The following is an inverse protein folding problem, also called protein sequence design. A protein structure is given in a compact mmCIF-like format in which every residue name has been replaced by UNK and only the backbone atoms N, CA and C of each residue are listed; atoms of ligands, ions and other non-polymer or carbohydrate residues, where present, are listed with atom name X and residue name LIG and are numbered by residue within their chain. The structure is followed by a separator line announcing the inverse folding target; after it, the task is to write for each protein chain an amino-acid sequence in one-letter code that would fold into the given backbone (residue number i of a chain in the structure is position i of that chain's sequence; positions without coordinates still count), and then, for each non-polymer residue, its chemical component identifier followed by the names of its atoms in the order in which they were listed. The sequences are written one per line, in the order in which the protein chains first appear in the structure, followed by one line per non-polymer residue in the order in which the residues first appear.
data_IF_246489378788
#
_entry.id   IF_246489378788
#
_cell.length_a   1.000
_cell.length_b   1.000
_cell.length_c   1.000
_cell.angle_alpha   90.00
_cell.angle_beta   90.00
_cell.angle_gamma   90.00
#
_symmetry.space_group_name_H-M   'P 1'
#
loop_
_entity.id
_entity.type
_entity.pdbx_description
1 polymer ?
#
# COMPACT_ATOMS: atom_id res chain seq x y z
N UNK A 1 2.14 16.15 15.87
CA UNK A 1 2.54 14.61 16.03
C UNK A 1 2.35 14.34 14.47
N UNK A 2 3.10 14.44 13.76
CA UNK A 2 2.63 14.06 12.18
C UNK A 2 2.67 12.66 11.96
N UNK A 3 2.28 11.80 12.04
CA UNK A 3 1.84 10.47 11.66
C UNK A 3 2.79 9.89 10.25
N UNK A 4 3.80 9.70 10.21
CA UNK A 4 4.83 9.76 9.12
C UNK A 4 3.99 8.04 8.86
N UNK A 5 3.16 7.90 8.26
CA UNK A 5 2.91 6.65 7.60
C UNK A 5 3.57 6.29 6.28
N UNK A 6 4.61 5.79 6.31
CA UNK A 6 5.96 5.07 5.63
C UNK A 6 5.20 3.93 4.88
N UNK A 7 5.24 3.33 3.96
CA UNK A 7 4.46 2.03 3.20
C UNK A 7 5.40 1.05 3.82
N UNK A 8 6.67 1.27 4.59
CA UNK A 8 7.23 0.42 5.26
C UNK A 8 6.71 -0.28 6.75
N UNK A 9 6.17 1.62 7.39
CA UNK A 9 5.42 1.34 8.64
C UNK A 9 4.61 0.71 8.63
N UNK A 10 3.39 1.07 7.55
CA UNK A 10 1.85 -0.04 7.52
C UNK A 10 2.49 -1.01 7.67
N UNK A 11 3.59 -1.96 6.76
CA UNK A 11 3.90 -3.56 6.83
C UNK A 11 4.07 -3.94 7.82
N UNK A 12 5.07 -3.22 8.92
CA UNK A 12 5.85 -3.34 10.39
C UNK A 12 4.79 -4.39 11.54
N UNK A 13 3.69 -3.04 11.45
CA UNK A 13 2.49 -3.02 12.47
C UNK A 13 1.10 -2.44 11.66
N UNK A 14 0.58 -2.88 10.89
CA UNK A 14 -0.82 -3.03 10.25
C UNK A 14 -1.94 -2.35 11.09
N UNK A 15 -1.83 -3.88 11.96
CA UNK A 15 -2.80 -3.50 12.91
C UNK A 15 -3.28 -1.67 14.00
N UNK A 16 -1.86 -1.90 14.19
CA UNK A 16 -1.30 -0.29 15.30
C UNK A 16 -1.89 0.90 14.23
N UNK A 17 -1.05 0.66 13.49
CA UNK A 17 -1.85 1.80 12.29
C UNK A 17 -2.90 2.05 11.79
N UNK A 18 -3.54 1.26 12.23
CA UNK A 18 -5.32 0.91 11.30
C UNK A 18 -6.01 1.65 12.73
N UNK A 19 -5.22 1.24 14.01
CA UNK A 19 -5.99 1.33 15.18
C UNK A 19 -5.95 3.32 15.44
N UNK A 20 -4.71 3.85 15.19
CA UNK A 20 -4.32 5.00 14.87
C UNK A 20 -5.12 5.69 14.22
N UNK A 21 -5.17 4.97 12.61
CA UNK A 21 -6.30 5.84 11.71
C UNK A 21 -7.94 5.99 12.39
N UNK A 22 -8.35 4.88 12.81
CA UNK A 22 -9.35 4.69 13.60
C UNK A 22 -9.51 5.79 14.63
N UNK A 23 -8.86 6.03 15.20
CA UNK A 23 -8.75 7.00 16.64
C UNK A 23 -8.49 8.70 15.95
N UNK A 24 -7.96 8.92 15.03
CA UNK A 24 -7.99 9.95 14.24
C UNK A 24 -9.16 10.13 13.67
N UNK A 25 -9.81 9.66 13.17
CA UNK A 25 -11.31 9.52 12.62
C UNK A 25 -12.30 9.70 13.76
N UNK A 26 -12.24 9.65 15.20
CA UNK A 26 -13.09 9.24 16.05
C UNK A 26 -13.63 8.38 16.30
N UNK A 27 -13.03 7.14 16.04
CA UNK A 27 -13.61 6.16 16.53
C UNK A 27 -12.40 5.17 17.47
N UNK A 28 -12.06 5.16 18.66
CA UNK A 28 -11.12 4.99 19.62
C UNK A 28 -11.63 3.33 20.36
N UNK A 29 -12.70 2.99 20.27
CA UNK A 29 -12.89 1.63 20.85
C UNK A 29 -13.48 0.72 19.13
N UNK A 30 -13.25 0.54 18.21
CA UNK A 30 -13.93 -0.69 17.22
C UNK A 30 -14.19 -1.67 18.05
N UNK A 31 -15.30 -2.01 17.80
CA UNK A 31 -15.81 -3.76 17.91
C UNK A 31 -14.00 -4.75 17.83
N UNK A 32 -14.24 -5.37 18.54
CA UNK A 32 -12.47 -6.12 17.86
C UNK A 32 -12.95 -7.60 17.18
N UNK A 33 -14.38 -8.05 16.78
CA UNK A 33 -14.07 -8.43 15.82
C UNK A 33 -14.45 -8.07 14.32
N UNK A 34 -15.37 -6.91 14.72
CA UNK A 34 -15.21 -6.25 13.21
C UNK A 34 -13.79 -5.37 12.79
N UNK A 35 -13.16 -5.10 13.62
CA UNK A 35 -11.62 -4.58 13.67
C UNK A 35 -10.85 -5.73 12.78
N UNK A 36 -10.72 -6.82 13.38
CA UNK A 36 -10.09 -7.91 12.71
C UNK A 36 -10.30 -8.05 11.60
N UNK A 37 -11.89 -8.34 10.90
CA UNK A 37 -12.36 -8.71 10.21
C UNK A 37 -11.79 -7.56 9.33
N UNK A 38 -11.56 -6.77 9.15
CA UNK A 38 -11.41 -5.27 8.62
C UNK A 38 -9.61 -5.48 8.11
N UNK A 39 -8.97 -6.18 9.17
CA UNK A 39 -8.11 -6.43 8.92
C UNK A 39 -7.55 -7.87 7.83
N UNK A 40 -8.22 -8.49 8.10
CA UNK A 40 -7.85 -9.62 7.47
C UNK A 40 -8.59 -9.58 5.77
N UNK A 41 -9.79 -8.57 5.53
CA UNK A 41 -10.23 -8.21 4.22
C UNK A 41 -8.92 -7.23 4.13
N UNK A 42 -8.86 -6.38 4.33
CA UNK A 42 -7.63 -5.61 4.31
C UNK A 42 -6.32 -6.27 3.23
N UNK A 43 -5.70 -7.21 3.78
CA UNK A 43 -4.58 -8.01 3.23
C UNK A 43 -4.49 -8.02 2.06
N UNK A 44 -3.22 -7.79 1.75
CA UNK A 44 -2.89 -7.40 0.56
C UNK A 44 -2.84 -8.87 0.07
N UNK A 45 -2.77 -10.02 0.37
CA UNK A 45 -3.01 -11.52 -0.20
C UNK A 45 -4.40 -11.89 -0.26
N UNK A 46 -5.42 -11.19 0.81
CA UNK A 46 -6.86 -10.91 0.49
C UNK A 46 -7.29 -10.29 -1.17
N UNK A 47 -6.69 -8.86 -0.96
CA UNK A 47 -6.81 -7.65 -1.69
C UNK A 47 -6.69 -8.33 -3.48
N UNK A 48 -5.61 -9.14 -3.72
CA UNK A 48 -4.78 -9.81 -4.75
C UNK A 48 -5.70 -11.00 -5.33
N UNK A 49 -6.31 -11.68 -4.06
CA UNK A 49 -7.78 -12.89 -4.24
C UNK A 49 -8.86 -12.04 -5.25
N UNK A 50 -9.55 -11.07 -4.40
CA UNK A 50 -10.55 -10.65 -4.93
C UNK A 50 -10.42 -9.50 -6.28
N UNK A 51 -9.22 -9.27 -6.62
CA UNK A 51 -9.07 -8.48 -7.66
C UNK A 51 -8.89 -9.65 -8.96
N UNK A 52 -8.19 -10.94 -8.71
CA UNK A 52 -8.40 -11.83 -9.36
C UNK A 52 -10.01 -12.88 -9.69
N UNK A 53 -10.47 -12.66 -8.61
CA UNK A 53 -12.35 -13.23 -8.65
C UNK A 53 -12.78 -11.86 -9.25
N UNK A 54 -12.35 -10.92 -9.72
CA UNK A 54 -13.67 -9.66 -9.97
C UNK A 54 -14.36 -9.33 -9.36
N UNK A 55 -14.52 -9.77 -8.12
CA UNK A 55 -15.30 -9.17 -6.87
C UNK A 55 -15.35 -7.29 -6.58
N UNK A 56 -15.13 -6.86 -7.54
CA UNK A 56 -15.61 -5.80 -7.32
C UNK A 56 -16.05 -5.10 -8.50
N UNK A 57 -17.46 -4.50 -8.55
CA UNK A 57 -18.37 -4.47 -9.41
C UNK A 57 -18.00 -2.94 -10.34
N UNK A 58 -16.80 -2.45 -10.07
CA UNK A 58 -15.95 -1.26 -10.73
C UNK A 58 -15.17 -2.17 -12.19
N UNK A 59 -15.10 -1.69 -13.02
CA UNK A 59 -14.68 -2.16 -14.12
C UNK A 59 -12.97 -1.40 -14.20
N UNK A 60 -13.07 -0.60 -14.01
CA UNK A 60 -11.63 0.18 -13.59
C UNK A 60 -10.91 -0.26 -12.67
N UNK A 61 -11.39 -1.49 -12.02
CA UNK A 61 -10.76 -2.12 -10.95
C UNK A 61 -10.28 -3.70 -11.83
N UNK A 62 -10.79 -3.87 -12.59
CA UNK A 62 -10.69 -5.00 -13.18
C UNK A 62 -9.26 -4.99 -14.11
N UNK A 63 -7.94 -6.26 -14.06
CA UNK A 63 -7.19 -6.24 -14.68
C UNK A 63 -6.82 -5.69 -16.83
N UNK A 64 -6.16 -5.58 -16.83
CA UNK A 64 -6.58 -5.32 -18.47
C UNK A 64 -6.08 -6.21 -19.13
N UNK A 65 -4.81 -6.73 -19.37
CA UNK A 65 -5.12 -8.37 -19.24
C UNK A 65 -4.89 -9.40 -18.31
N UNK A 66 -6.11 -10.50 -18.02
CA UNK A 66 -5.78 -11.12 -17.13
C UNK A 66 -4.22 -12.24 -16.95
N UNK A 67 -4.09 -12.43 -18.48
CA UNK A 67 -2.48 -12.97 -18.37
C UNK A 67 -1.55 -12.34 -18.36
N UNK A 68 -1.34 -11.23 -17.78
CA UNK A 68 -0.37 -10.71 -17.87
C UNK A 68 -0.52 -10.36 -16.47
N UNK A 69 0.48 -10.82 -15.65
CA UNK A 69 0.49 -10.29 -13.70
C UNK A 69 0.94 -9.04 -13.89
N UNK A 70 1.17 -8.33 -14.58
CA UNK A 70 1.39 -6.69 -14.44
C UNK A 70 0.09 -5.88 -14.73
N UNK A 71 -0.67 -6.17 -15.21
CA UNK A 71 -1.74 -5.39 -15.84
C UNK A 71 -2.52 -5.44 -14.54
N UNK A 72 -2.80 -6.12 -13.68
CA UNK A 72 -3.30 -6.40 -11.95
C UNK A 72 -2.65 -5.00 -11.37
N UNK A 73 -3.82 -4.75 -10.47
CA UNK A 73 -3.11 -2.96 -9.71
C UNK A 73 -2.89 -3.88 -8.20
N UNK A 74 -3.19 -4.99 -7.74
CA UNK A 74 -2.83 -5.46 -6.69
C UNK A 74 -1.34 -7.05 -6.93
N UNK A 75 -0.72 -5.85 -7.33
CA UNK A 75 0.79 -6.91 -8.09
C UNK A 75 1.53 -7.81 -6.87
N UNK A 76 2.48 -6.85 -5.84
CA UNK A 76 3.88 -7.63 -5.33
C UNK A 76 3.57 -6.97 -3.80
N UNK A 77 3.04 -6.15 -3.76
CA UNK A 77 2.81 -5.67 -2.37
C UNK A 77 4.48 -5.23 -1.39
N UNK A 78 5.19 -5.15 -2.02
CA UNK A 78 6.78 -5.25 -1.36
C UNK A 78 7.14 -3.59 -1.59
N UNK A 79 7.95 -3.58 -0.43
CA UNK A 79 8.41 -2.29 -0.44
C UNK A 79 9.50 -2.38 -1.14
N UNK A 80 10.17 -1.49 -1.96
CA UNK A 80 11.24 -1.49 -2.73
C UNK A 80 11.21 -2.13 -4.13
N UNK A 81 10.16 -2.43 -4.96
CA UNK A 81 10.46 -3.03 -5.45
C UNK A 81 10.95 -2.61 -7.00
N UNK A 82 10.95 -1.24 -6.87
CA UNK A 82 11.47 -0.29 -8.28
C UNK A 82 12.76 -1.07 -8.43
N UNK A 83 14.12 -1.42 -7.92
CA UNK A 83 15.10 -2.07 -7.74
C UNK A 83 15.45 -3.41 -9.12
N UNK A 84 14.24 -3.98 -9.02
CA UNK A 84 13.85 -5.44 -9.60
C UNK A 84 13.65 -5.53 -11.39
N UNK A 85 13.28 -3.23 -11.77
CA UNK A 85 12.92 -2.73 -13.05
C UNK A 85 13.75 -1.78 -13.21
N UNK A 86 14.53 -1.22 -12.06
CA UNK A 86 15.17 -0.02 -12.72
C UNK A 86 16.94 -0.38 -12.76
N UNK A 87 17.34 0.23 -13.67
CA UNK A 87 19.13 -0.37 -13.63
C UNK A 87 19.61 0.73 -12.28
N UNK A 88 21.10 0.32 -12.22
CA UNK A 88 21.71 1.18 -11.32
C UNK A 88 21.85 2.78 -11.44
N UNK A 89 22.02 2.72 -13.05
CA UNK A 89 22.32 4.44 -13.01
C UNK A 89 20.84 5.12 -12.97
N UNK A 90 19.92 4.38 -13.23
CA UNK A 90 18.37 4.89 -13.27
C UNK A 90 18.32 5.40 -11.30
N UNK A 91 18.18 4.15 -10.44
CA UNK A 91 18.03 4.02 -8.88
C UNK A 91 19.14 5.35 -8.35
N UNK A 92 20.22 5.50 -9.21
CA UNK A 92 21.30 6.49 -8.62
C UNK A 92 20.38 8.20 -8.85
N UNK A 93 20.17 8.22 -10.33
CA UNK A 93 19.65 9.71 -10.73
C UNK A 93 18.61 10.00 -10.05
N UNK A 94 17.23 8.98 -9.86
CA UNK A 94 16.63 9.02 -9.17
C UNK A 94 16.94 9.60 -7.22
N UNK A 95 17.55 8.90 -7.05
CA UNK A 95 18.07 9.28 -5.67
C UNK A 95 18.86 10.87 -5.79
N UNK A 96 19.59 10.74 -6.65
CA UNK A 96 20.44 12.51 -6.74
C UNK A 96 19.20 13.44 -6.97
N UNK A 97 18.15 13.28 -7.65
CA UNK A 97 17.28 13.84 -7.85
C UNK A 97 16.26 14.56 -6.55
N UNK A 98 16.00 13.53 -5.76
CA UNK A 98 15.62 13.48 -4.13
C UNK A 98 16.29 14.07 -3.77
N UNK A 99 17.27 14.29 -3.78
CA UNK A 99 18.55 15.52 -2.97
C UNK A 99 17.81 16.71 -2.85
N UNK A 100 17.46 16.93 -4.45
CA UNK A 100 17.61 18.46 -5.00
C UNK A 100 15.56 18.55 -4.30
N UNK A 101 15.23 17.95 -3.58
CA UNK A 101 13.81 18.70 -3.31
C UNK A 101 13.82 19.18 -2.22
N UNK A 102 12.60 20.21 -1.76
CA UNK A 102 12.62 21.01 -0.73
C UNK A 102 12.33 20.20 0.42
N UNK A 103 13.19 20.59 1.44
CA UNK A 103 13.33 19.56 2.52
C UNK A 103 11.65 20.03 3.31
N UNK A 104 11.19 21.33 2.72
CA UNK A 104 10.20 21.64 3.87
C UNK A 104 8.68 21.03 3.28
N UNK A 105 8.99 19.86 2.47
CA UNK A 105 8.19 18.85 2.60
C UNK A 105 8.05 17.75 3.32
N UNK A 106 8.93 17.65 3.81
CA UNK A 106 9.17 15.90 4.53
C UNK A 106 9.76 14.78 3.60
N UNK A 107 10.13 15.14 2.48
CA UNK A 107 9.75 13.18 2.14
C UNK A 107 11.04 12.47 2.34
#
# INVERSE_FOLDING_TARGET
MLLSNSGKALHASPAEHFRDLLALLGESTPDIAIFQEALEFARFENMQKLEAAGAFDSKILHPGDVRDPESFKVRRGKVGGYREYLSIEDQKYAADALAELDVRFGY
#
